data_IF_640450199197
#
_entry.id   IF_640450199197
#
_cell.length_a   1.000
_cell.length_b   1.000
_cell.length_c   1.000
_cell.angle_alpha   90.00
_cell.angle_beta   90.00
_cell.angle_gamma   90.00
#
_symmetry.space_group_name_H-M   'P 1'
#
loop_
_entity.id
_entity.type
_entity.pdbx_description
1 polymer ?
#
# COMPACT_ATOMS: atom_id res chain seq x y z
N UNK A 1 -52.36 -44.85 40.46
CA UNK A 1 -53.39 -44.23 39.53
C UNK A 1 -52.95 -43.29 38.98
N UNK A 2 -52.00 -43.12 37.01
CA UNK A 2 -50.46 -42.40 37.11
C UNK A 2 -51.90 -41.72 36.34
N UNK A 3 -51.34 -40.16 37.00
CA UNK A 3 -51.16 -39.11 36.04
C UNK A 3 -50.62 -38.71 35.00
N UNK A 4 -51.29 -38.89 33.95
CA UNK A 4 -50.45 -38.67 32.59
C UNK A 4 -50.08 -37.19 31.68
N UNK A 5 -49.48 -36.29 32.21
CA UNK A 5 -49.34 -34.93 31.98
C UNK A 5 -48.73 -34.59 30.68
N UNK A 6 -50.22 -34.47 30.26
CA UNK A 6 -50.56 -33.81 28.56
C UNK A 6 -49.42 -33.03 28.29
N UNK A 7 -48.67 -33.13 27.57
CA UNK A 7 -47.33 -32.26 26.87
C UNK A 7 -48.13 -31.81 25.75
N UNK A 8 -48.40 -30.45 25.72
CA UNK A 8 -49.06 -29.43 24.65
C UNK A 8 -47.19 -28.77 24.56
N UNK A 9 -47.08 -29.32 22.76
CA UNK A 9 -45.87 -28.52 21.77
C UNK A 9 -47.09 -27.38 21.34
N UNK A 10 -45.93 -26.78 21.32
CA UNK A 10 -46.31 -25.01 20.59
C UNK A 10 -45.30 -25.07 20.04
N UNK A 11 -45.69 -25.29 18.57
CA UNK A 11 -44.82 -24.83 17.42
C UNK A 11 -44.74 -23.40 17.18
N UNK A 12 -43.19 -22.48 17.24
CA UNK A 12 -43.33 -20.94 16.90
C UNK A 12 -43.46 -21.60 15.66
N UNK A 13 -44.13 -20.25 14.76
CA UNK A 13 -43.27 -19.72 13.66
C UNK A 13 -42.05 -19.52 13.62
N UNK A 14 -40.86 -19.88 12.54
CA UNK A 14 -39.99 -19.87 12.41
C UNK A 14 -39.52 -18.45 11.79
N UNK A 15 -39.75 -17.23 12.57
CA UNK A 15 -39.48 -15.90 12.21
C UNK A 15 -38.09 -15.61 11.58
N UNK A 16 -37.37 -16.96 11.91
CA UNK A 16 -35.80 -16.16 11.38
C UNK A 16 -35.36 -16.47 10.32
N UNK A 17 -36.47 -17.55 9.61
CA UNK A 17 -36.12 -17.75 8.12
C UNK A 17 -36.75 -16.47 7.32
N UNK A 18 -37.53 -15.32 7.53
CA UNK A 18 -37.96 -14.51 7.14
C UNK A 18 -36.49 -13.20 7.32
N UNK A 19 -35.81 -13.16 7.96
CA UNK A 19 -34.89 -12.38 8.48
C UNK A 19 -33.44 -12.35 8.24
N UNK A 20 -33.33 -14.27 7.79
CA UNK A 20 -31.50 -14.48 6.87
C UNK A 20 -32.49 -14.28 5.35
N UNK A 21 -31.77 -13.23 4.99
CA UNK A 21 -32.10 -12.99 3.54
C UNK A 21 -31.96 -14.07 2.77
N UNK A 22 -33.33 -14.29 2.04
CA UNK A 22 -33.28 -15.37 1.34
C UNK A 22 -32.35 -15.84 0.14
N UNK A 23 -31.67 -16.65 -0.33
CA UNK A 23 -31.25 -17.21 -1.54
C UNK A 23 -31.94 -16.71 -2.75
N UNK A 24 -31.80 -15.63 -3.38
CA UNK A 24 -31.74 -15.20 -4.56
C UNK A 24 -31.42 -13.76 -4.85
N UNK A 25 -29.56 -13.54 -5.64
CA UNK A 25 -29.18 -14.49 -7.04
C UNK A 25 -27.95 -13.49 -6.87
N UNK A 26 -27.14 -14.60 -7.41
CA UNK A 26 -25.94 -14.32 -7.67
C UNK A 26 -25.68 -12.82 -8.16
N UNK A 27 -24.53 -12.58 -7.76
CA UNK A 27 -23.54 -11.10 -7.64
C UNK A 27 -24.24 -10.79 -9.34
N UNK A 28 -25.02 -9.89 -9.17
CA UNK A 28 -25.32 -9.31 -10.70
C UNK A 28 -24.23 -8.86 -11.63
N UNK A 29 -24.29 -9.62 -13.06
CA UNK A 29 -23.16 -9.33 -13.67
C UNK A 29 -23.26 -8.16 -14.29
N UNK A 30 -23.87 -7.11 -14.65
CA UNK A 30 -24.44 -6.10 -14.53
C UNK A 30 -23.71 -4.99 -13.99
N UNK A 31 -24.06 -5.51 -12.42
CA UNK A 31 -23.09 -4.71 -11.66
C UNK A 31 -21.85 -4.97 -11.23
N UNK A 32 -21.16 -6.23 -11.38
CA UNK A 32 -19.38 -6.59 -11.54
C UNK A 32 -18.86 -5.65 -12.86
N UNK A 33 -20.37 -5.93 -13.82
CA UNK A 33 -19.11 -5.23 -15.07
C UNK A 33 -19.03 -3.77 -14.77
N UNK A 34 -19.90 -2.89 -14.56
CA UNK A 34 -20.24 -1.66 -14.11
C UNK A 34 -18.74 -1.31 -12.93
N UNK A 35 -18.94 -2.19 -12.23
CA UNK A 35 -17.67 -1.90 -10.95
C UNK A 35 -16.22 -2.48 -12.07
N UNK A 36 -16.09 -2.65 -12.41
CA UNK A 36 -15.29 -3.40 -13.43
C UNK A 36 -14.81 -1.96 -14.09
N UNK A 37 -15.76 -1.67 -14.72
CA UNK A 37 -15.32 -0.89 -15.94
C UNK A 37 -15.15 1.05 -15.08
N UNK A 38 -15.66 1.20 -13.88
CA UNK A 38 -15.41 2.22 -13.00
C UNK A 38 -13.90 2.63 -12.92
N UNK A 39 -13.47 0.83 -12.20
CA UNK A 39 -12.14 0.89 -11.99
C UNK A 39 -11.10 0.82 -13.13
N UNK A 40 -11.44 0.53 -14.09
CA UNK A 40 -10.90 0.48 -15.10
C UNK A 40 -10.34 1.67 -15.64
N UNK A 41 -11.38 2.80 -15.74
CA UNK A 41 -11.52 3.82 -15.96
C UNK A 41 -11.02 5.18 -15.06
N UNK A 42 -10.61 4.58 -13.33
CA UNK A 42 -9.57 4.78 -12.35
C UNK A 42 -8.63 4.64 -13.14
N UNK A 43 -8.03 2.98 -13.34
CA UNK A 43 -6.33 2.77 -14.21
C UNK A 43 -5.97 3.56 -14.80
N UNK A 44 -6.87 4.24 -16.00
CA UNK A 44 -6.53 5.17 -17.14
C UNK A 44 -5.83 6.28 -16.12
N UNK A 45 -6.06 6.85 -15.44
CA UNK A 45 -5.52 7.53 -14.46
C UNK A 45 -4.10 7.79 -13.15
N UNK A 46 -3.70 5.80 -12.76
CA UNK A 46 -2.94 5.83 -12.53
C UNK A 46 -1.82 6.41 -12.56
N UNK A 47 -1.57 5.96 -13.54
CA UNK A 47 -0.02 6.36 -14.42
C UNK A 47 0.65 8.00 -14.15
N UNK A 48 -0.38 9.09 -14.56
CA UNK A 48 -0.41 10.16 -13.98
C UNK A 48 -0.40 10.42 -12.70
N UNK A 49 -1.09 10.27 -12.04
CA UNK A 49 -1.32 9.64 -10.66
C UNK A 49 0.47 9.79 -9.53
N UNK A 50 0.69 8.49 -10.47
CA UNK A 50 2.10 8.25 -9.76
C UNK A 50 3.10 9.26 -10.22
N UNK A 51 3.30 9.50 -11.24
CA UNK A 51 4.03 10.96 -12.05
C UNK A 51 3.66 11.99 -10.92
N UNK A 52 2.61 12.30 -10.79
CA UNK A 52 2.47 13.19 -10.20
C UNK A 52 3.17 12.80 -8.22
N UNK A 53 3.25 12.01 -8.29
CA UNK A 53 3.76 11.26 -6.55
C UNK A 53 5.46 11.47 -6.79
N UNK A 54 5.62 11.14 -8.15
CA UNK A 54 7.42 10.97 -7.98
C UNK A 54 7.50 12.33 -8.15
N UNK A 55 7.26 13.51 -8.69
CA UNK A 55 7.40 14.72 -8.66
C UNK A 55 7.35 15.14 -7.18
N UNK A 56 6.27 14.89 -6.51
CA UNK A 56 6.53 15.35 -5.05
C UNK A 56 7.33 14.71 -4.23
N UNK A 57 8.13 13.79 -4.53
CA UNK A 57 9.03 13.10 -4.09
C UNK A 57 10.32 14.01 -4.26
N UNK A 58 10.52 13.69 -5.79
CA UNK A 58 12.14 14.73 -6.17
C UNK A 58 12.05 15.73 -6.16
N UNK A 59 10.90 16.90 -5.58
CA UNK A 59 10.75 18.42 -4.95
C UNK A 59 11.03 18.21 -3.79
N UNK A 60 10.99 17.07 -2.78
CA UNK A 60 11.43 17.04 -1.74
C UNK A 60 12.98 16.49 -1.49
N UNK A 61 13.39 15.68 -2.31
CA UNK A 61 14.85 15.31 -2.12
C UNK A 61 15.68 16.59 -2.65
N UNK A 62 14.66 17.54 -3.27
CA UNK A 62 15.83 18.55 -3.65
C UNK A 62 15.60 19.55 -2.82
N UNK A 63 14.50 19.76 -2.09
CA UNK A 63 14.76 20.41 -0.95
C UNK A 63 15.91 19.82 -0.12
N UNK A 64 16.24 19.01 0.71
CA UNK A 64 17.27 18.16 1.77
C UNK A 64 18.40 18.86 0.84
N UNK A 65 18.66 18.48 -0.57
CA UNK A 65 19.97 19.28 -0.95
C UNK A 65 20.05 20.20 -0.80
N UNK A 66 18.88 21.37 -0.57
CA UNK A 66 19.59 23.09 -0.63
C UNK A 66 19.54 23.56 0.32
N UNK A 67 18.56 22.76 1.43
CA UNK A 67 18.21 23.14 2.51
C UNK A 67 18.98 22.72 3.98
N UNK A 68 19.77 21.53 3.40
CA UNK A 68 20.09 19.83 4.20
C UNK A 68 19.23 19.62 5.04
N UNK A 69 19.83 18.34 4.92
CA UNK A 69 18.67 17.43 6.17
C UNK A 69 18.58 17.70 7.50
N UNK A 70 17.20 18.26 7.84
CA UNK A 70 16.74 18.67 8.98
C UNK A 70 15.51 18.58 9.39
N UNK A 71 14.96 18.76 10.66
CA UNK A 71 13.40 17.91 10.68
C UNK A 71 12.29 18.57 9.76
N UNK A 72 12.38 19.68 9.58
CA UNK A 72 11.27 20.02 8.43
C UNK A 72 11.27 19.18 7.12
N UNK A 73 12.71 18.98 6.53
CA UNK A 73 12.88 18.20 5.03
C UNK A 73 13.30 16.73 5.42
N UNK A 74 13.44 16.56 6.06
CA UNK A 74 13.09 15.04 6.90
C UNK A 74 12.05 14.02 6.82
N UNK A 75 11.21 15.47 7.71
CA UNK A 75 9.40 15.34 8.03
C UNK A 75 8.96 15.14 6.46
N UNK A 76 9.58 16.09 5.78
CA UNK A 76 8.51 16.35 4.42
C UNK A 76 8.82 15.04 3.33
N UNK A 77 10.07 14.26 3.61
CA UNK A 77 10.22 13.60 2.80
C UNK A 77 10.04 11.90 3.27
N UNK A 78 10.06 11.64 4.47
CA UNK A 78 9.24 10.72 5.02
C UNK A 78 7.75 10.54 4.74
N UNK A 79 7.05 11.93 4.62
CA UNK A 79 5.64 12.21 4.39
C UNK A 79 5.64 11.64 2.85
N UNK A 80 6.22 11.73 1.86
CA UNK A 80 6.14 11.67 0.44
C UNK A 80 6.59 9.70 0.60
N UNK A 81 7.90 9.27 0.80
CA UNK A 81 8.23 7.61 1.07
C UNK A 81 6.79 7.29 1.65
N UNK A 82 6.08 7.93 2.48
CA UNK A 82 5.16 7.21 3.12
C UNK A 82 3.67 7.01 2.38
N UNK A 83 3.08 8.28 1.84
CA UNK A 83 2.19 8.61 0.79
C UNK A 83 2.29 7.04 -0.19
N UNK A 84 4.18 6.99 -0.84
CA UNK A 84 4.24 6.08 -1.95
C UNK A 84 4.05 4.72 -1.75
N UNK A 85 4.12 4.79 -0.26
CA UNK A 85 3.97 3.14 0.37
C UNK A 85 2.76 2.53 0.41
N UNK A 86 2.15 3.51 0.70
CA UNK A 86 0.28 3.21 0.82
C UNK A 86 -0.15 3.28 -0.75
N UNK A 87 0.10 4.21 -1.80
CA UNK A 87 0.06 4.38 -3.06
C UNK A 87 0.31 3.64 -3.94
N UNK A 88 1.71 2.90 -3.96
CA UNK A 88 2.53 1.87 -4.93
C UNK A 88 1.55 1.00 -5.55
N UNK A 89 0.63 0.08 -4.67
CA UNK A 89 0.00 -1.35 -5.20
C UNK A 89 -1.32 -1.12 -5.76
N UNK A 90 -1.88 0.25 -4.99
CA UNK A 90 -2.90 1.08 -5.59
C UNK A 90 -2.77 1.66 -6.93
N UNK A 91 -1.37 2.38 -7.42
CA UNK A 91 -1.23 2.42 -9.03
C UNK A 91 -0.74 1.55 -9.58
N UNK A 92 -0.85 -0.09 -9.70
CA UNK A 92 -0.23 -0.91 -9.86
C UNK A 92 1.15 -1.03 -10.13
N UNK A 93 2.25 -0.61 -8.95
CA UNK A 93 3.05 -0.43 -8.70
C UNK A 93 3.96 -1.17 -7.03
N UNK A 94 3.53 -2.50 -7.18
CA UNK A 94 3.53 -3.32 -5.98
C UNK A 94 5.38 -2.95 -5.24
N UNK A 95 5.94 -2.99 -6.59
CA UNK A 95 7.79 -2.67 -5.90
C UNK A 95 7.91 -1.37 -6.08
N UNK A 96 6.86 -0.57 -5.89
CA UNK A 96 7.01 0.54 -5.57
C UNK A 96 7.01 1.22 -3.88
N UNK A 97 5.55 0.55 -3.56
CA UNK A 97 5.28 -0.01 -2.45
C UNK A 97 6.12 -0.70 -1.45
N UNK A 98 7.07 -1.21 -1.78
CA UNK A 98 8.23 -2.58 -0.82
C UNK A 98 9.31 -1.70 -0.84
N UNK A 99 9.97 -0.78 -2.20
CA UNK A 99 10.90 -0.10 -2.34
C UNK A 99 10.76 1.26 -1.16
N UNK A 100 9.69 1.95 -0.96
CA UNK A 100 9.10 3.26 -0.28
C UNK A 100 9.24 2.07 1.11
N UNK A 101 8.60 1.42 1.24
CA UNK A 101 8.43 0.38 3.05
C UNK A 101 9.98 0.60 3.39
N UNK A 102 11.09 0.12 2.38
CA UNK A 102 12.29 0.04 2.95
C UNK A 102 12.58 1.62 3.54
N UNK A 103 12.53 2.62 2.37
CA UNK A 103 12.91 3.88 2.58
C UNK A 103 12.38 4.47 3.80
N UNK A 104 10.87 4.01 4.09
CA UNK A 104 10.13 4.71 5.61
C UNK A 104 11.24 4.16 6.70
N UNK A 105 11.40 2.78 7.06
CA UNK A 105 12.07 1.91 7.70
C UNK A 105 13.40 2.69 8.07
N UNK A 106 14.30 3.17 7.21
CA UNK A 106 15.69 3.93 6.90
C UNK A 106 15.15 5.58 7.92
N UNK A 107 14.35 5.71 7.31
CA UNK A 107 13.94 7.23 8.09
C UNK A 107 12.69 7.56 8.69
N UNK A 108 12.34 6.27 9.60
CA UNK A 108 10.89 6.34 10.30
C UNK A 108 11.16 6.77 11.58
N UNK A 109 12.20 7.11 12.58
CA UNK A 109 12.45 7.09 13.39
C UNK A 109 12.41 8.54 13.77
N UNK A 110 12.05 9.53 14.47
CA UNK A 110 12.41 11.38 14.15
C UNK A 110 13.96 11.55 15.12
N UNK A 111 14.23 10.40 16.05
CA UNK A 111 15.39 10.68 16.79
C UNK A 111 16.85 10.43 15.56
N UNK A 112 16.86 9.72 14.91
CA UNK A 112 17.73 8.97 13.96
C UNK A 112 17.83 9.33 12.71
N UNK A 113 16.44 9.70 12.17
CA UNK A 113 16.19 10.16 10.94
C UNK A 113 17.10 11.17 10.06
N UNK A 114 18.08 12.23 11.03
CA UNK A 114 18.80 13.15 10.83
C UNK A 114 19.91 12.47 10.71
N UNK A 115 20.32 11.73 11.29
CA UNK A 115 21.51 10.35 10.87
C UNK A 115 21.67 9.72 9.58
N UNK A 116 20.30 9.38 8.92
CA UNK A 116 20.18 8.40 7.87
C UNK A 116 21.14 8.68 6.75
N UNK A 117 22.43 7.69 6.75
CA UNK A 117 22.81 8.23 5.18
C UNK A 117 22.25 8.25 3.93
N UNK A 118 22.15 9.48 3.65
CA UNK A 118 21.81 10.03 2.56
C UNK A 118 22.13 9.97 1.02
N UNK A 119 23.38 9.08 0.92
CA UNK A 119 23.38 7.85 -0.34
C UNK A 119 22.58 6.74 -0.25
N UNK A 120 22.00 6.44 0.90
CA UNK A 120 21.18 5.40 0.60
C UNK A 120 19.24 5.80 0.24
N UNK A 121 19.16 6.62 1.06
CA UNK A 121 18.01 7.57 0.99
C UNK A 121 17.68 8.06 -0.66
N UNK A 122 18.81 8.19 -1.10
CA UNK A 122 18.82 8.65 -2.33
C UNK A 122 18.80 7.53 -3.19
N UNK A 123 19.39 6.59 -2.89
CA UNK A 123 18.85 4.96 -3.69
C UNK A 123 17.63 4.60 -3.87
N UNK A 124 17.10 4.67 -2.52
CA UNK A 124 15.58 3.88 -2.90
C UNK A 124 14.87 5.00 -3.66
N UNK A 125 14.77 6.37 -3.66
CA UNK A 125 14.52 7.42 -4.64
C UNK A 125 14.38 7.10 -6.18
N UNK A 126 15.71 6.77 -6.05
CA UNK A 126 16.73 6.76 -7.66
C UNK A 126 16.32 5.35 -7.69
N UNK A 127 15.90 4.21 -7.39
CA UNK A 127 15.04 3.25 -7.45
C UNK A 127 13.53 3.09 -7.56
N UNK A 128 13.13 4.19 -6.68
CA UNK A 128 11.26 4.01 -7.30
C UNK A 128 11.21 4.58 -8.52
N UNK A 129 11.87 5.80 -8.76
CA UNK A 129 11.49 6.44 -10.36
C UNK A 129 11.92 5.66 -11.31
N UNK A 130 13.19 4.61 -11.15
CA UNK A 130 13.79 3.52 -12.43
C UNK A 130 12.57 2.59 -12.58
N UNK A 131 11.83 2.50 -11.38
CA UNK A 131 10.77 1.00 -11.55
C UNK A 131 9.90 1.42 -12.08
N UNK A 132 9.32 3.04 -12.11
CA UNK A 132 8.30 3.03 -12.89
C UNK A 132 8.73 4.10 -13.96
N UNK A 133 9.86 4.21 -14.75
CA UNK A 133 10.30 4.66 -15.77
C UNK A 133 10.77 3.30 -16.47
N UNK A 134 10.94 2.32 -15.85
CA UNK A 134 11.16 1.08 -16.72
C UNK A 134 9.74 -0.05 -16.98
N UNK A 135 8.97 0.26 -16.17
CA UNK A 135 7.70 -0.40 -15.85
C UNK A 135 7.63 -1.11 -15.71
N UNK A 136 8.51 -1.58 -14.41
CA UNK A 136 9.11 -2.56 -13.79
C UNK A 136 7.69 -2.38 -11.92
N UNK A 137 6.95 -3.29 -12.37
CA UNK A 137 5.44 -3.46 -11.23
C UNK A 137 5.86 -4.11 -9.70
N UNK A 138 6.47 -5.27 -10.30
CA UNK A 138 6.48 -6.17 -9.51
C UNK A 138 8.20 -6.62 -8.98
N UNK A 139 8.41 -7.95 -7.91
CA UNK A 139 9.94 -8.47 -8.07
C UNK A 139 9.59 -9.61 -8.42
N UNK A 140 8.82 -9.74 -9.29
CA UNK A 140 8.84 -11.03 -10.35
C UNK A 140 10.17 -11.03 -11.67
N UNK A 141 9.79 -9.35 -11.64
CA UNK A 141 11.53 -8.83 -12.75
C UNK A 141 12.20 -8.78 -11.93
N UNK A 142 13.55 -9.58 -12.63
CA UNK A 142 14.85 -9.79 -12.07
C UNK A 142 15.79 -8.97 -11.03
N UNK A 143 15.93 -7.74 -12.05
CA UNK A 143 16.40 -6.49 -11.53
C UNK A 143 15.75 -5.73 -10.39
N UNK A 144 14.29 -5.72 -10.63
CA UNK A 144 13.66 -5.10 -9.58
C UNK A 144 13.56 -6.17 -8.51
N UNK A 145 13.76 -6.93 -7.79
CA UNK A 145 13.88 -8.02 -7.24
C UNK A 145 15.45 -7.78 -6.74
N UNK A 146 16.47 -8.21 -6.91
CA UNK A 146 17.92 -7.99 -6.97
C UNK A 146 18.27 -6.45 -6.52
N UNK A 147 18.02 -5.38 -6.84
CA UNK A 147 17.58 -4.17 -6.47
C UNK A 147 16.84 -4.00 -5.29
N UNK A 148 15.97 -4.22 -4.87
CA UNK A 148 14.76 -4.06 -3.54
C UNK A 148 15.56 -5.22 -2.74
N UNK A 149 16.19 -6.15 -2.75
CA UNK A 149 16.81 -7.12 -1.75
C UNK A 149 18.03 -7.03 -1.38
N UNK A 150 18.90 -5.80 -2.03
CA UNK A 150 20.27 -4.97 -1.49
C UNK A 150 19.98 -4.04 -0.85
N UNK A 151 18.69 -3.26 -1.53
CA UNK A 151 18.56 -1.92 -0.47
C UNK A 151 18.03 -2.15 0.85
N UNK A 152 17.13 -3.21 0.75
CA UNK A 152 16.74 -3.77 2.32
C UNK A 152 17.81 -4.19 2.75
N UNK A 153 18.67 -5.14 2.48
CA UNK A 153 19.82 -5.75 3.47
C UNK A 153 20.75 -4.57 3.35
N UNK A 154 21.12 -3.54 2.88
CA UNK A 154 21.58 -2.62 3.43
C UNK A 154 20.71 -1.68 4.99
N UNK A 155 19.61 -1.30 4.49
CA UNK A 155 18.38 -0.43 5.66
C UNK A 155 18.85 -1.53 6.49
N UNK A 156 18.81 -2.69 6.80
CA UNK A 156 18.83 -3.99 7.41
C UNK A 156 20.18 -3.82 8.53
N UNK A 157 21.34 -3.76 7.72
CA UNK A 157 22.19 -3.19 8.55
C UNK A 157 22.75 -2.05 9.16
N UNK A 158 22.48 -0.90 8.68
CA UNK A 158 22.20 0.12 9.23
C UNK A 158 21.48 0.53 10.47
N UNK A 159 20.30 -0.01 10.60
CA UNK A 159 19.35 -0.12 11.12
C UNK A 159 19.84 -0.84 13.31
N UNK A 160 20.43 -2.01 12.07
CA UNK A 160 21.20 -3.22 13.65
C UNK A 160 22.08 -2.19 14.37
N UNK A 161 22.75 -1.44 13.59
CA UNK A 161 24.63 -0.61 14.36
C UNK A 161 23.57 0.65 14.99
#
# INVERSE_FOLDING_TARGET
MSENSTVQVIQAPNTLRQKVGGRFGGIDAAAIAKAEAALKSLAGNFAAWMNDELVKLDAARARVRTEGLNIETAESLYLRAHDLKGLGATYEFPIVTRIAGSLCKLIDDPDTRLDAPMFLVDAHIDAIKAAVRGDIRTDDHPVGKALIEELEGRVATYVAD
#
